data_IF_509158491502
#
_entry.id   IF_509158491502
#
_cell.length_a   1.000
_cell.length_b   1.000
_cell.length_c   1.000
_cell.angle_alpha   90.00
_cell.angle_beta   90.00
_cell.angle_gamma   90.00
#
_symmetry.space_group_name_H-M   'P 1'
#
loop_
_entity.id
_entity.type
_entity.pdbx_description
1 polymer ?
#
# COMPACT_ATOMS: atom_id res chain seq x y z
N UNK A 1 -3.73 3.19 25.23
CA UNK A 1 -2.41 3.22 24.08
C UNK A 1 -3.30 1.62 22.88
N UNK A 2 -3.42 2.13 22.05
CA UNK A 2 -3.76 1.65 20.63
C UNK A 2 -2.67 1.16 19.89
N UNK A 3 -1.92 0.11 20.43
CA UNK A 3 -0.70 -0.54 19.24
C UNK A 3 -1.31 -1.02 17.69
N UNK A 4 -0.91 -0.42 17.18
CA UNK A 4 -1.95 -0.46 15.78
C UNK A 4 -0.52 -0.92 15.30
N UNK A 5 -0.63 -2.52 14.90
CA UNK A 5 0.58 -3.14 14.20
C UNK A 5 1.27 -2.43 13.38
N UNK A 6 2.87 -2.27 13.30
CA UNK A 6 3.56 -1.84 12.24
C UNK A 6 3.50 -2.50 11.18
N UNK A 7 2.89 -3.79 11.48
CA UNK A 7 2.61 -4.87 10.07
C UNK A 7 1.40 -4.11 8.73
N UNK A 8 0.64 -2.98 8.91
CA UNK A 8 -0.73 -3.15 8.33
C UNK A 8 -0.21 -2.51 7.16
N UNK A 9 1.06 -1.82 6.03
CA UNK A 9 1.15 -2.05 4.86
C UNK A 9 1.52 -2.96 4.58
N UNK A 10 2.39 -4.06 5.12
CA UNK A 10 2.86 -5.23 4.52
C UNK A 10 1.02 -6.31 4.36
N UNK A 11 0.25 -5.90 5.45
CA UNK A 11 -0.58 -6.85 5.72
C UNK A 11 -2.13 -6.23 4.87
N UNK A 12 -1.91 -4.77 4.51
CA UNK A 12 -2.76 -4.26 3.31
C UNK A 12 -2.95 -5.27 2.11
N UNK A 13 -1.88 -6.08 1.99
CA UNK A 13 -1.74 -6.47 0.40
C UNK A 13 -2.52 -7.76 0.89
N UNK A 14 -2.60 -8.67 2.13
CA UNK A 14 -3.20 -9.90 2.04
C UNK A 14 -4.77 -9.05 2.09
N UNK A 15 -5.79 -9.33 0.98
CA UNK A 15 -7.34 -9.45 0.87
C UNK A 15 -8.34 -9.73 1.83
N UNK A 16 -8.97 -9.07 2.48
CA UNK A 16 -9.95 -8.66 3.63
C UNK A 16 -11.21 -9.54 3.26
N UNK A 17 -11.35 -11.08 3.67
CA UNK A 17 -12.28 -11.91 3.14
C UNK A 17 -13.63 -11.49 3.66
N UNK A 18 -15.09 -11.61 2.52
CA UNK A 18 -16.22 -11.34 3.42
C UNK A 18 -16.72 -11.70 4.62
N UNK A 19 -16.18 -13.12 4.97
CA UNK A 19 -15.97 -13.53 6.49
C UNK A 19 -15.51 -12.79 7.49
N UNK A 20 -14.50 -12.40 7.63
CA UNK A 20 -13.65 -11.88 8.23
C UNK A 20 -14.53 -10.27 8.19
N UNK A 21 -15.25 -9.43 7.41
CA UNK A 21 -15.95 -8.18 7.55
C UNK A 21 -16.73 -8.41 8.24
N UNK A 22 -17.67 -9.60 7.80
CA UNK A 22 -19.22 -9.96 8.87
C UNK A 22 -18.68 -10.57 9.93
N UNK A 23 -17.70 -11.00 10.43
CA UNK A 23 -16.96 -11.27 12.31
C UNK A 23 -16.77 -10.10 12.77
N UNK A 24 -16.10 -9.30 12.15
CA UNK A 24 -15.68 -7.55 12.46
C UNK A 24 -16.84 -6.96 12.93
N UNK A 25 -18.08 -6.94 11.76
CA UNK A 25 -19.14 -5.86 12.30
C UNK A 25 -20.09 -7.10 13.50
N UNK A 26 -20.06 -7.81 13.22
CA UNK A 26 -21.37 -8.71 15.05
C UNK A 26 -20.53 -8.29 15.75
N UNK A 27 -18.74 -8.26 15.68
CA UNK A 27 -18.37 -7.56 16.89
C UNK A 27 -18.26 -6.26 17.65
N UNK A 28 -18.09 -5.16 15.98
CA UNK A 28 -18.84 -4.08 16.51
C UNK A 28 -20.24 -3.83 17.07
N UNK A 29 -21.16 -4.10 16.45
CA UNK A 29 -22.48 -4.64 16.98
C UNK A 29 -22.65 -4.61 18.15
N UNK A 30 -21.68 -5.79 18.92
CA UNK A 30 -21.98 -6.02 19.99
C UNK A 30 -21.91 -5.22 21.12
N UNK A 31 -20.18 -4.67 20.82
CA UNK A 31 -20.16 -3.33 21.84
C UNK A 31 -20.51 -2.16 20.97
N UNK A 32 -21.36 -1.72 20.05
CA UNK A 32 -22.19 -0.37 19.88
C UNK A 32 -21.31 0.25 19.11
N UNK A 33 -20.47 -0.12 18.40
CA UNK A 33 -19.19 0.36 17.80
C UNK A 33 -19.33 0.51 16.19
N UNK A 34 -19.05 1.21 15.53
CA UNK A 34 -19.24 1.61 13.97
C UNK A 34 -18.22 0.91 13.35
N UNK A 35 -18.91 0.45 12.09
CA UNK A 35 -17.49 -0.81 11.29
C UNK A 35 -17.09 0.73 9.86
N UNK A 36 -16.40 1.30 10.34
CA UNK A 36 -15.65 2.44 9.08
C UNK A 36 -14.62 0.96 8.29
N UNK A 37 -14.82 1.22 6.73
CA UNK A 37 -13.97 0.35 6.30
C UNK A 37 -12.85 1.63 5.59
N UNK A 38 -11.45 1.56 5.23
CA UNK A 38 -10.82 2.07 4.43
C UNK A 38 -11.10 1.54 3.34
N UNK A 39 -11.68 2.26 1.71
CA UNK A 39 -11.86 0.98 1.10
C UNK A 39 -10.95 1.19 -0.51
N UNK A 40 -9.93 2.41 -0.09
CA UNK A 40 -8.81 2.77 -1.24
C UNK A 40 -8.45 1.52 -2.13
N UNK A 41 -8.34 0.16 -2.10
CA UNK A 41 -8.27 -0.89 -3.00
C UNK A 41 -9.25 -1.29 -2.56
N UNK A 42 -10.54 -1.47 -2.71
CA UNK A 42 -11.70 -2.00 -2.80
C UNK A 42 -11.77 -3.07 -4.29
N UNK A 43 -12.09 -2.69 -5.18
CA UNK A 43 -11.72 -3.67 -6.38
C UNK A 43 -11.02 -4.90 -6.26
N UNK A 44 -9.65 -4.09 -6.02
CA UNK A 44 -8.86 -5.17 -6.11
C UNK A 44 -9.03 -6.30 -4.86
N UNK A 45 -9.11 -5.75 -3.80
CA UNK A 45 -9.99 -6.74 -2.44
C UNK A 45 -10.84 -7.60 -2.86
N UNK A 46 -12.03 -7.10 -3.60
CA UNK A 46 -13.27 -7.81 -4.15
C UNK A 46 -12.77 -8.91 -5.12
N UNK A 47 -11.76 -8.71 -6.07
CA UNK A 47 -11.40 -9.62 -7.12
C UNK A 47 -10.26 -10.91 -6.34
N UNK A 48 -10.19 -10.28 -5.33
CA UNK A 48 -8.76 -11.59 -4.86
C UNK A 48 -10.30 -12.36 -3.89
N UNK A 49 -11.17 -11.64 -3.11
CA UNK A 49 -12.14 -12.50 -2.72
C UNK A 49 -12.63 -13.38 -3.75
N UNK A 50 -13.25 -13.34 -4.95
CA UNK A 50 -13.72 -14.14 -6.09
C UNK A 50 -12.61 -14.72 -6.31
N UNK A 51 -11.43 -14.72 -6.34
CA UNK A 51 -10.37 -15.85 -7.00
C UNK A 51 -10.15 -16.83 -5.53
N UNK A 52 -10.09 -16.27 -4.66
CA UNK A 52 -9.91 -17.21 -3.38
C UNK A 52 -10.40 -17.67 -2.19
N UNK A 53 -11.91 -16.70 -1.99
CA UNK A 53 -12.86 -17.05 -1.03
C UNK A 53 -13.95 -18.06 -1.26
N UNK A 54 -14.15 -19.45 -0.93
CA UNK A 54 -15.38 -20.14 -1.53
C UNK A 54 -16.63 -19.79 -1.37
N UNK A 55 -17.26 -20.07 -2.21
CA UNK A 55 -18.40 -19.41 -2.91
C UNK A 55 -18.47 -17.92 -3.68
N UNK A 56 -17.37 -17.37 -3.89
CA UNK A 56 -17.47 -15.96 -4.70
C UNK A 56 -17.04 -16.30 -5.82
N UNK A 57 -16.82 -17.66 -6.66
CA UNK A 57 -16.05 -17.39 -7.99
C UNK A 57 -17.02 -16.95 -8.88
N UNK A 58 -18.20 -17.54 -9.34
CA UNK A 58 -19.41 -17.17 -10.04
C UNK A 58 -20.10 -15.53 -9.70
N UNK A 59 -19.89 -14.97 -8.76
CA UNK A 59 -20.13 -13.68 -8.39
C UNK A 59 -19.80 -13.08 -9.37
N UNK A 60 -20.01 -11.63 -9.79
CA UNK A 60 -19.10 -10.26 -10.49
C UNK A 60 -18.65 -9.50 -8.66
N UNK A 61 -17.18 -9.22 -9.56
CA UNK A 61 -16.88 -8.12 -8.66
C UNK A 61 -17.45 -6.93 -7.72
N UNK A 62 -18.60 -6.72 -8.82
CA UNK A 62 -19.76 -5.69 -8.16
C UNK A 62 -20.53 -5.88 -7.15
N UNK A 63 -21.01 -7.58 -7.53
CA UNK A 63 -22.07 -7.93 -6.18
C UNK A 63 -21.10 -8.25 -5.03
N UNK A 64 -19.82 -8.78 -5.22
CA UNK A 64 -18.58 -8.59 -4.27
C UNK A 64 -18.85 -7.38 -3.51
N UNK A 65 -18.13 -6.10 -3.85
CA UNK A 65 -18.01 -5.14 -3.66
C UNK A 65 -19.45 -4.64 -3.04
N UNK A 66 -20.65 -4.47 -3.24
CA UNK A 66 -22.31 -4.33 -2.61
C UNK A 66 -21.76 -5.08 -1.20
N UNK A 67 -21.81 -6.77 -1.39
CA UNK A 67 -21.53 -7.19 -0.04
C UNK A 67 -20.72 -6.86 0.76
N UNK A 68 -19.64 -6.54 0.52
CA UNK A 68 -18.51 -5.90 1.23
C UNK A 68 -18.97 -4.41 2.22
N UNK A 69 -19.42 -3.80 1.45
CA UNK A 69 -19.86 -2.33 1.68
C UNK A 69 -21.59 -2.72 2.45
N UNK A 70 -22.14 -3.48 2.28
CA UNK A 70 -23.50 -3.68 3.05
C UNK A 70 -23.33 -3.69 4.52
N UNK A 71 -22.12 -4.30 5.13
CA UNK A 71 -22.07 -4.48 6.36
C UNK A 71 -20.67 -3.34 6.84
N UNK A 72 -20.84 -2.36 6.29
CA UNK A 72 -20.15 -0.93 6.77
C UNK A 72 -20.79 -0.22 7.57
N UNK A 73 -20.70 0.59 8.19
CA UNK A 73 -21.60 2.10 8.71
C UNK A 73 -20.87 3.25 7.74
N UNK A 74 -19.77 3.23 7.41
CA UNK A 74 -19.47 3.90 6.63
C UNK A 74 -17.68 3.92 5.86
N UNK A 75 -17.56 4.33 5.12
CA UNK A 75 -16.51 4.22 4.12
C UNK A 75 -15.42 5.58 4.30
N UNK A 76 -14.45 5.24 4.06
CA UNK A 76 -12.89 5.99 3.48
C UNK A 76 -12.40 5.90 1.70
N UNK A 77 -12.38 6.90 1.44
CA UNK A 77 -11.90 6.79 -0.02
C UNK A 77 -10.64 7.72 -0.13
N UNK A 78 -9.51 6.57 -0.91
CA UNK A 78 -9.05 7.83 -1.65
C UNK A 78 -8.55 7.36 -3.18
N UNK A 79 -9.07 8.61 -4.06
CA UNK A 79 -9.79 8.84 -4.77
C UNK A 79 -8.01 8.21 -6.10
N UNK A 80 -6.48 8.78 -5.74
CA UNK A 80 -5.91 8.19 -6.47
C UNK A 80 -5.51 6.69 -6.86
N UNK A 81 -6.31 5.44 -6.08
CA UNK A 81 -6.19 4.36 -6.10
C UNK A 81 -6.75 3.71 -7.08
N UNK A 82 -8.34 3.06 -6.45
CA UNK A 82 -9.11 2.65 -7.16
C UNK A 82 -10.13 3.54 -8.30
N UNK A 83 -10.16 4.78 -8.30
CA UNK A 83 -10.64 5.47 -9.07
C UNK A 83 -10.24 6.07 -10.49
N UNK A 84 -8.98 5.85 -10.37
CA UNK A 84 -7.51 6.12 -11.53
C UNK A 84 -7.57 7.52 -11.52
N UNK A 85 -7.81 8.21 -11.01
CA UNK A 85 -7.52 10.11 -10.35
C UNK A 85 -6.41 10.02 -10.03
N UNK A 86 -6.17 11.53 -10.50
CA UNK A 86 -4.71 12.14 -9.91
C UNK A 86 -5.02 12.05 -8.35
N UNK A 87 -5.71 12.63 -7.53
CA UNK A 87 -6.18 13.07 -6.43
C UNK A 87 -7.82 12.98 -5.96
N UNK A 88 -8.08 13.67 -4.64
CA UNK A 88 -9.57 13.75 -3.83
C UNK A 88 -9.57 12.39 -3.60
N UNK A 89 -10.83 12.07 -2.46
CA UNK A 89 -11.45 11.00 -1.67
C UNK A 89 -12.53 11.49 -1.48
N UNK A 90 -13.44 10.38 -0.92
CA UNK A 90 -14.62 10.89 0.19
C UNK A 90 -14.87 10.22 1.16
N UNK A 91 -15.49 10.62 2.09
CA UNK A 91 -16.01 9.87 3.43
C UNK A 91 -17.74 9.58 2.84
N UNK A 92 -17.82 8.48 3.55
CA UNK A 92 -19.86 8.17 2.66
C UNK A 92 -19.86 7.47 4.12
N UNK A 93 -20.88 7.74 5.02
CA UNK A 93 -21.41 7.59 6.67
C UNK A 93 -22.81 7.38 6.66
N UNK A 94 -23.69 6.08 6.78
CA UNK A 94 -25.09 6.07 7.33
C UNK A 94 -25.74 6.72 8.39
N UNK A 95 -24.82 7.44 9.23
CA UNK A 95 -24.93 8.33 10.45
C UNK A 95 -24.91 9.65 10.05
N UNK A 96 -26.45 10.30 9.99
CA UNK A 96 -26.66 11.74 9.75
C UNK A 96 -25.93 12.79 10.45
N UNK A 97 -25.84 12.59 11.50
CA UNK A 97 -25.53 13.35 12.60
C UNK A 97 -23.58 13.49 12.69
N UNK A 98 -23.34 12.61 12.26
CA UNK A 98 -21.68 12.41 11.36
C UNK A 98 -21.45 13.12 10.39
N UNK A 99 -22.46 12.80 9.55
CA UNK A 99 -22.08 13.01 7.97
C UNK A 99 -22.67 14.96 8.30
N UNK A 100 -23.34 15.50 8.64
CA UNK A 100 -23.76 16.67 9.47
C UNK A 100 -22.08 17.34 9.97
N UNK A 101 -21.51 16.83 10.76
CA UNK A 101 -20.37 17.01 11.30
C UNK A 101 -19.13 17.15 10.43
N UNK A 102 -19.34 16.30 9.66
CA UNK A 102 -18.06 16.16 8.58
C UNK A 102 -18.08 17.17 7.12
N UNK A 103 -19.63 17.37 6.93
CA UNK A 103 -19.64 18.47 6.09
C UNK A 103 -19.36 19.69 6.55
N UNK A 104 -19.51 20.37 7.59
CA UNK A 104 -19.24 21.70 8.54
C UNK A 104 -17.54 21.35 8.47
N UNK A 105 -16.85 20.23 8.81
CA UNK A 105 -15.15 20.24 9.05
C UNK A 105 -14.91 20.25 7.78
N UNK A 106 -15.50 19.84 6.48
CA UNK A 106 -15.14 19.79 5.40
C UNK A 106 -15.29 21.20 4.31
N UNK A 107 -16.11 21.78 5.07
CA UNK A 107 -16.41 23.91 4.47
C UNK A 107 -14.95 24.10 5.06
N UNK A 108 -14.61 24.02 6.37
CA UNK A 108 -13.35 24.53 6.70
C UNK A 108 -12.14 24.59 6.37
N UNK A 109 -11.74 23.22 5.68
CA UNK A 109 -10.43 23.19 5.91
C UNK A 109 -10.61 22.37 4.03
N UNK A 110 -11.59 22.13 3.20
CA UNK A 110 -11.31 22.00 1.90
C UNK A 110 -11.91 23.11 0.68
N UNK A 111 -13.52 22.77 1.21
CA UNK A 111 -14.26 23.26 0.31
C UNK A 111 -15.59 23.58 0.61
N UNK A 112 -16.85 23.51 -0.54
CA UNK A 112 -17.73 23.47 -0.10
C UNK A 112 -17.99 21.58 -0.83
N UNK A 113 -19.16 21.27 0.34
CA UNK A 113 -19.88 19.94 -0.10
C UNK A 113 -20.07 19.07 -1.63
N UNK A 114 -20.60 20.31 -2.02
CA UNK A 114 -20.54 19.89 -3.23
C UNK A 114 -19.78 19.25 -4.74
N UNK A 115 -18.84 19.65 -4.77
CA UNK A 115 -17.01 19.39 -5.15
C UNK A 115 -16.25 18.90 -3.85
N UNK A 116 -16.31 19.31 -2.26
CA UNK A 116 -15.03 18.94 -1.73
C UNK A 116 -13.70 19.54 -1.95
N UNK A 117 -13.45 20.88 -2.88
CA UNK A 117 -12.24 21.57 -3.22
C UNK A 117 -11.94 20.72 -4.86
N UNK A 118 -12.25 19.71 -5.22
CA UNK A 118 -11.65 19.12 -6.37
C UNK A 118 -12.68 20.18 -7.84
N UNK A 119 -11.98 20.07 -8.51
CA UNK A 119 -12.53 20.02 -9.81
C UNK A 119 -13.91 19.37 -10.60
N UNK A 120 -14.91 19.39 -11.39
CA UNK A 120 -15.46 18.88 -12.35
C UNK A 120 -15.08 17.89 -13.03
N UNK A 121 -13.53 18.16 -13.17
CA UNK A 121 -12.93 17.29 -14.13
C UNK A 121 -12.28 16.00 -13.13
N UNK A 122 -11.77 16.29 -12.05
CA UNK A 122 -11.29 15.44 -10.71
C UNK A 122 -12.83 14.95 -11.04
N UNK A 123 -13.75 15.31 -10.38
CA UNK A 123 -14.87 14.54 -10.11
C UNK A 123 -15.54 13.84 -11.16
N UNK A 124 -15.49 14.16 -12.57
CA UNK A 124 -15.52 13.29 -13.91
C UNK A 124 -14.73 12.36 -13.69
N UNK A 125 -13.46 11.88 -13.51
CA UNK A 125 -12.13 10.89 -13.42
C UNK A 125 -12.71 10.45 -12.25
N UNK A 126 -13.26 10.53 -11.29
CA UNK A 126 -13.72 9.54 -10.45
C UNK A 126 -14.90 8.93 -10.34
N UNK A 127 -15.74 9.14 -11.25
CA UNK A 127 -17.01 8.93 -11.44
C UNK A 127 -16.92 7.62 -12.78
N UNK A 128 -16.07 8.15 -13.47
CA UNK A 128 -15.72 7.30 -14.79
C UNK A 128 -14.86 5.85 -14.14
N UNK A 129 -13.92 6.66 -13.34
CA UNK A 129 -12.64 5.29 -12.47
C UNK A 129 -13.37 4.29 -12.08
N UNK A 130 -14.90 4.68 -10.94
CA UNK A 130 -15.03 3.91 -10.24
C UNK A 130 -16.43 2.99 -11.12
N UNK A 131 -16.64 3.22 -12.28
CA UNK A 131 -17.40 1.68 -13.42
C UNK A 131 -16.11 0.98 -14.16
N UNK A 132 -14.98 1.94 -14.40
CA UNK A 132 -14.19 0.92 -14.86
C UNK A 132 -13.02 0.09 -13.77
N UNK A 133 -13.16 0.32 -13.17
CA UNK A 133 -12.39 0.11 -11.59
C UNK A 133 -12.97 -2.03 -11.26
N UNK A 134 -14.03 -2.20 -11.66
CA UNK A 134 -14.82 -3.27 -11.30
C UNK A 134 -15.02 -4.21 -12.58
N UNK A 135 -14.08 -3.88 -13.46
CA UNK A 135 -13.91 -4.78 -14.66
C UNK A 135 -12.72 -5.83 -14.27
N UNK A 136 -13.62 -7.23 -14.72
CA UNK A 136 -12.76 -8.47 -14.30
C UNK A 136 -11.26 -8.36 -15.36
N UNK A 137 -11.40 -8.16 -16.24
CA UNK A 137 -10.56 -7.98 -17.50
C UNK A 137 -8.89 -7.07 -16.95
N UNK A 138 -9.40 -5.93 -16.47
CA UNK A 138 -8.42 -5.31 -15.86
C UNK A 138 -8.05 -5.32 -14.44
N UNK A 139 -8.53 -5.89 -13.49
CA UNK A 139 -7.93 -6.97 -12.32
C UNK A 139 -7.56 -7.70 -12.81
N UNK A 140 -7.65 -8.97 -13.77
CA UNK A 140 -6.83 -9.81 -13.64
C UNK A 140 -5.34 -9.58 -14.39
N UNK A 141 -5.27 -8.30 -14.70
CA UNK A 141 -4.56 -7.57 -15.60
C UNK A 141 -3.31 -7.19 -14.64
N UNK A 142 -4.05 -6.61 -14.05
CA UNK A 142 -3.74 -5.76 -12.85
C UNK A 142 -3.10 -6.32 -11.97
N UNK A 143 -3.58 -7.82 -11.45
CA UNK A 143 -2.94 -8.75 -10.33
C UNK A 143 -1.80 -9.65 -10.62
N UNK A 144 -1.73 -9.75 -12.17
CA UNK A 144 -1.00 -10.34 -12.69
C UNK A 144 0.27 -10.07 -12.92
N UNK A 145 0.12 -8.91 -13.33
CA UNK A 145 0.77 -7.78 -13.27
C UNK A 145 2.34 -8.29 -12.02
N UNK A 146 1.29 -7.03 -10.95
CA UNK A 146 2.40 -7.95 -9.77
C UNK A 146 2.47 -9.29 -9.37
N UNK A 147 2.15 -10.12 -9.40
CA UNK A 147 2.67 -11.45 -9.10
C UNK A 147 3.33 -12.02 -10.44
N UNK A 148 3.47 -11.36 -11.52
CA UNK A 148 4.55 -11.53 -12.73
C UNK A 148 5.83 -11.58 -11.56
N UNK A 149 6.38 -10.33 -11.58
CA UNK A 149 7.59 -9.62 -11.04
C UNK A 149 7.98 -10.15 -9.54
N UNK A 150 6.80 -10.28 -8.97
CA UNK A 150 7.18 -10.74 -7.62
C UNK A 150 7.28 -12.71 -7.65
N UNK A 151 7.22 -13.76 -8.99
CA UNK A 151 6.95 -14.46 -9.60
C UNK A 151 9.23 -14.96 -10.15
N UNK A 152 9.12 -13.40 -10.50
CA UNK A 152 10.03 -13.55 -11.42
C UNK A 152 11.29 -13.51 -10.14
N UNK A 153 11.49 -12.48 -9.57
CA UNK A 153 12.23 -12.49 -8.24
C UNK A 153 12.42 -13.14 -7.22
N UNK A 154 11.68 -13.72 -7.13
CA UNK A 154 11.32 -14.69 -6.33
C UNK A 154 12.24 -16.02 -6.65
N UNK A 155 12.14 -16.73 -8.20
CA UNK A 155 13.10 -17.28 -9.30
C UNK A 155 14.15 -16.98 -9.50
N UNK A 156 14.53 -15.78 -8.94
CA UNK A 156 16.14 -15.20 -9.05
C UNK A 156 16.60 -15.29 -7.48
N UNK A 157 15.65 -15.62 -6.66
CA UNK A 157 16.27 -15.69 -5.11
C UNK A 157 16.25 -14.71 -4.47
N UNK A 158 15.83 -13.50 -5.14
CA UNK A 158 15.18 -12.44 -3.82
C UNK A 158 14.11 -12.63 -3.06
N UNK A 159 14.29 -12.22 -1.81
CA UNK A 159 13.08 -12.55 -0.93
C UNK A 159 12.11 -11.90 -1.43
N UNK A 160 10.97 -12.10 -1.38
CA UNK A 160 9.75 -11.33 -1.66
C UNK A 160 8.69 -11.91 -0.58
N UNK A 161 8.26 -11.15 -0.44
CA UNK A 161 7.08 -11.07 0.30
C UNK A 161 5.64 -12.16 -0.52
N UNK A 162 5.15 -12.86 0.23
CA UNK A 162 4.49 -13.98 -0.01
C UNK A 162 2.40 -14.61 0.27
N UNK A 163 1.34 -14.30 -0.06
CA UNK A 163 1.54 -14.61 -1.06
C UNK A 163 1.94 -13.15 -1.91
N UNK A 164 1.60 -12.60 -3.21
CA UNK A 164 1.69 -11.97 -4.06
C UNK A 164 0.64 -10.88 -3.94
N UNK A 165 0.08 -9.29 -3.43
CA UNK A 165 -0.33 -8.47 -3.71
C UNK A 165 -1.15 -8.28 -4.52
N UNK A 166 -2.07 -7.00 -4.66
CA UNK A 166 -2.51 -6.04 -5.65
C UNK A 166 -1.53 -5.09 -6.04
N UNK A 167 -1.08 -4.75 -5.35
CA UNK A 167 -0.46 -3.00 -5.83
C UNK A 167 1.20 -2.59 -5.76
N UNK A 168 1.47 -3.74 -4.69
CA UNK A 168 3.04 -3.61 -4.36
C UNK A 168 4.03 -4.72 -4.74
N UNK A 169 5.15 -4.93 -4.85
CA UNK A 169 6.12 -6.18 -4.58
C UNK A 169 7.04 -5.35 -3.35
N UNK A 170 6.84 -6.19 -2.50
CA UNK A 170 7.67 -6.17 -0.88
C UNK A 170 8.89 -7.15 -1.37
N UNK A 171 10.07 -6.73 -1.41
CA UNK A 171 11.25 -7.33 -0.89
C UNK A 171 12.03 -7.10 0.90
N UNK A 172 12.02 -8.19 1.09
CA UNK A 172 12.91 -8.24 2.85
C UNK A 172 14.09 -7.73 2.45
N UNK A 173 14.91 -7.07 2.61
CA UNK A 173 16.15 -6.65 2.39
C UNK A 173 17.29 -6.69 3.32
N UNK A 174 16.30 -7.44 5.22
CA UNK A 174 16.89 -7.95 5.96
C UNK A 174 17.54 -9.19 5.44
N UNK A 175 17.11 -10.35 4.56
CA UNK A 175 17.46 -11.40 3.86
C UNK A 175 18.33 -11.34 3.09
N UNK A 176 17.59 -10.23 1.92
CA UNK A 176 18.39 -9.63 0.66
C UNK A 176 20.02 -9.42 1.13
N UNK A 177 20.07 -8.33 2.00
CA UNK A 177 21.59 -7.67 2.32
C UNK A 177 21.96 -8.30 4.05
N UNK A 178 22.17 -9.15 4.11
CA UNK A 178 22.17 -10.15 5.66
C UNK A 178 23.28 -9.34 5.80
N UNK A 179 23.97 -8.85 5.16
CA UNK A 179 25.45 -8.27 5.97
C UNK A 179 25.27 -6.66 6.65
N UNK A 180 23.97 -6.20 6.25
CA UNK A 180 23.55 -4.96 7.02
C UNK A 180 23.18 -5.25 8.15
N UNK A 181 23.64 -4.43 8.87
CA UNK A 181 22.72 -4.28 10.51
C UNK A 181 21.59 -3.45 10.40
N UNK A 182 20.31 -3.85 10.75
CA UNK A 182 18.91 -3.68 10.98
C UNK A 182 18.95 -1.53 11.27
N UNK A 183 19.52 -1.53 12.09
CA UNK A 183 20.12 -0.24 11.95
C UNK A 183 21.21 0.83 11.47
N UNK A 184 21.55 -0.33 10.47
CA UNK A 184 22.19 0.35 9.43
C UNK A 184 21.41 0.60 8.08
N UNK A 185 19.62 0.18 8.23
CA UNK A 185 19.08 0.56 7.47
C UNK A 185 19.05 -0.14 5.77
N UNK A 186 19.19 -1.45 6.25
CA UNK A 186 19.15 -2.23 4.73
C UNK A 186 17.70 -2.13 3.76
N UNK A 187 16.97 -1.79 4.14
CA UNK A 187 15.93 -1.53 3.05
C UNK A 187 15.88 -0.15 2.29
N UNK A 188 16.43 0.79 3.23
CA UNK A 188 17.13 2.20 2.48
C UNK A 188 18.28 1.85 1.49
N UNK A 189 19.21 1.10 1.96
CA UNK A 189 20.21 0.97 1.21
C UNK A 189 19.99 0.12 -0.35
N UNK A 190 18.92 -0.83 0.29
CA UNK A 190 18.76 -1.66 -1.17
C UNK A 190 17.52 -0.27 -2.10
N UNK A 191 16.80 -0.01 -1.33
CA UNK A 191 16.30 1.46 -2.19
C UNK A 191 17.16 2.53 -2.43
N UNK A 192 18.23 2.90 -2.28
CA UNK A 192 19.05 3.91 -3.00
C UNK A 192 19.70 2.96 -4.15
N UNK A 193 20.28 1.86 -3.52
CA UNK A 193 20.86 1.19 -5.06
C UNK A 193 19.84 0.47 -6.11
N UNK A 194 18.84 0.19 -5.62
CA UNK A 194 17.82 0.79 -7.32
C UNK A 194 17.44 1.57 -7.84
N UNK A 195 17.90 2.82 -6.77
CA UNK A 195 17.45 3.75 -7.55
C UNK A 195 18.81 4.73 -8.73
N UNK A 196 20.28 4.26 -7.70
CA UNK A 196 21.37 4.51 -8.71
C UNK A 196 21.24 3.49 -10.18
N UNK A 197 21.04 2.27 -10.09
CA UNK A 197 21.30 1.19 -10.79
C UNK A 197 20.36 1.17 -12.03
N UNK A 198 18.99 1.80 -11.73
CA UNK A 198 18.26 1.51 -12.43
C UNK A 198 16.96 2.95 -12.67
N UNK A 199 17.69 3.75 -11.73
CA UNK A 199 16.43 4.44 -11.52
C UNK A 199 14.86 4.57 -10.93
N UNK A 200 14.76 3.05 -10.36
CA UNK A 200 13.97 2.43 -9.73
C UNK A 200 13.51 2.93 -8.29
N UNK A 201 12.06 3.58 -7.76
CA UNK A 201 12.37 4.57 -6.76
C UNK A 201 11.17 3.59 -6.34
N UNK A 202 12.13 2.98 -5.26
CA UNK A 202 11.39 2.13 -4.03
C UNK A 202 11.12 2.67 -2.43
N UNK A 203 10.46 2.47 -2.00
CA UNK A 203 9.75 3.02 -0.10
C UNK A 203 10.04 2.18 1.02
N UNK A 204 11.30 2.19 1.55
CA UNK A 204 11.50 1.65 2.64
C UNK A 204 10.56 1.92 3.38
N UNK A 205 10.21 0.54 4.38
CA UNK A 205 9.13 0.44 4.76
C UNK A 205 10.21 -0.97 6.46
N UNK A 206 10.77 -0.27 7.26
CA UNK A 206 11.84 -0.88 8.32
C UNK A 206 12.25 0.03 9.29
N UNK A 207 13.22 -0.04 9.87
CA UNK A 207 13.59 0.90 10.81
C UNK A 207 14.17 2.39 10.79
N UNK A 208 14.35 2.35 9.55
CA UNK A 208 14.40 3.94 8.98
C UNK A 208 13.09 4.77 9.16
N UNK A 209 11.85 3.97 8.77
CA UNK A 209 10.68 4.61 8.76
C UNK A 209 10.49 4.33 10.09
N UNK A 210 10.79 3.75 11.11
CA UNK A 210 9.81 2.83 12.25
C UNK A 210 10.55 2.66 13.18
N UNK A 211 11.72 2.81 13.24
CA UNK A 211 13.25 2.72 14.38
C UNK A 211 13.13 3.78 15.71
N UNK A 212 12.62 4.82 15.26
CA UNK A 212 12.85 5.71 16.10
C UNK A 212 12.05 5.76 17.24
N UNK A 213 12.20 5.95 18.45
CA UNK A 213 11.35 5.81 19.74
C UNK A 213 10.76 7.57 19.86
N UNK A 214 9.79 7.75 20.91
CA UNK A 214 9.66 9.08 21.41
C UNK A 214 10.75 9.33 22.49
N UNK A 215 11.62 8.47 23.02
CA UNK A 215 12.86 8.52 24.10
C UNK A 215 13.77 8.98 23.11
N UNK A 216 13.49 9.12 21.76
CA UNK A 216 14.91 9.61 20.92
C UNK A 216 15.84 8.34 20.48
N UNK A 217 15.92 7.11 21.25
CA UNK A 217 16.52 5.78 20.77
C UNK A 217 15.56 5.09 19.60
N UNK A 218 16.43 4.12 18.96
CA UNK A 218 16.50 3.48 17.98
C UNK A 218 16.39 2.01 17.87
N UNK A 219 15.20 1.40 17.79
CA UNK A 219 15.10 0.21 17.90
C UNK A 219 14.95 -0.34 16.37
N UNK A 220 15.55 -1.69 16.11
CA UNK A 220 14.91 -2.41 14.49
C UNK A 220 13.74 -2.60 14.86
N UNK A 221 13.48 -2.14 13.58
CA UNK A 221 11.77 -3.01 13.09
C UNK A 221 11.59 -4.15 12.93
N UNK A 222 11.07 -4.81 13.31
CA UNK A 222 10.12 -6.32 13.18
C UNK A 222 10.75 -6.80 11.90
N UNK A 223 10.58 -6.34 10.39
CA UNK A 223 10.80 -6.04 9.32
C UNK A 223 11.47 -5.23 8.73
N UNK A 224 12.16 -5.61 7.88
CA UNK A 224 13.08 -4.20 6.69
C UNK A 224 12.86 -4.70 5.56
N UNK A 225 11.78 -4.14 4.35
CA UNK A 225 11.02 -4.36 3.46
C UNK A 225 11.23 -2.91 2.47
N UNK A 226 11.36 -3.15 1.44
CA UNK A 226 11.38 -2.27 0.01
C UNK A 226 10.21 -2.28 -0.43
N UNK A 227 9.48 -1.76 -0.54
CA UNK A 227 8.06 -1.88 -1.31
C UNK A 227 8.30 -1.33 -2.42
N UNK A 228 7.79 -2.44 -3.57
CA UNK A 228 8.01 -1.25 -5.09
C UNK A 228 6.36 -1.26 -5.45
N UNK A 229 5.57 -0.27 -5.44
CA UNK A 229 4.61 0.15 -6.03
C UNK A 229 4.29 0.12 -7.41
N UNK A 230 3.54 -0.15 -7.81
CA UNK A 230 3.43 -0.28 -9.38
C UNK A 230 1.81 0.46 -9.47
N UNK A 231 2.12 1.66 -9.77
CA UNK A 231 0.83 2.65 -10.38
C UNK A 231 0.11 1.80 -11.36
N UNK A 232 -1.80 2.41 -11.14
CA UNK A 232 -2.56 1.41 -12.06
C UNK A 232 -2.30 2.46 -13.57
N UNK A 233 -2.08 1.91 -14.27
CA UNK A 233 -2.48 2.02 -15.92
C UNK A 233 -1.11 3.12 -16.39
N UNK A 234 0.14 2.70 -15.68
CA UNK A 234 1.18 3.80 -15.99
C UNK A 234 2.26 2.73 -16.83
N UNK A 235 2.45 1.37 -16.47
CA UNK A 235 3.84 0.86 -16.75
C UNK A 235 2.77 -0.51 -17.33
N UNK A 236 3.82 -0.79 -18.56
CA UNK A 236 3.63 -1.67 -19.16
C UNK A 236 4.36 -2.68 -18.77
N UNK A 237 4.33 -4.52 -19.73
CA UNK A 237 5.31 -5.31 -19.95
C UNK A 237 6.79 -5.22 -19.50
N UNK A 238 6.74 -4.02 -20.77
CA UNK A 238 8.63 -4.17 -20.65
C UNK A 238 8.74 -2.80 -19.25
N UNK A 239 8.41 -2.29 -19.20
CA UNK A 239 9.05 -2.03 -17.39
C UNK A 239 8.82 -2.98 -16.62
N UNK A 240 7.97 -3.61 -16.02
CA UNK A 240 7.76 -5.01 -15.52
C UNK A 240 9.24 -5.39 -15.45
N UNK A 241 9.54 -6.14 -16.64
CA UNK A 241 11.28 -6.66 -17.51
C UNK A 241 12.45 -5.84 -16.86
N UNK A 242 12.19 -4.62 -17.14
CA UNK A 242 13.40 -3.50 -17.32
C UNK A 242 13.55 -3.62 -15.50
N UNK A 243 12.30 -3.97 -14.53
CA UNK A 243 12.49 -3.91 -13.27
C UNK A 243 13.32 -5.36 -13.04
N UNK A 244 12.96 -6.41 -13.59
CA UNK A 244 13.32 -7.74 -12.94
C UNK A 244 14.76 -7.65 -13.78
N UNK A 245 15.08 -6.75 -14.99
CA UNK A 245 16.51 -6.69 -15.57
C UNK A 245 17.58 -6.04 -14.25
N UNK A 246 16.94 -5.05 -13.74
CA UNK A 246 17.47 -4.01 -12.77
C UNK A 246 17.87 -5.00 -11.60
N UNK A 247 17.51 -5.91 -11.00
CA UNK A 247 17.87 -6.93 -10.00
C UNK A 247 18.80 -7.93 -9.96
N UNK A 248 18.25 -8.34 -11.44
CA UNK A 248 19.50 -8.98 -11.68
C UNK A 248 20.57 -8.93 -11.76
N UNK A 249 21.13 -7.79 -12.41
CA UNK A 249 21.95 -6.65 -12.25
C UNK A 249 22.80 -6.41 -11.06
N UNK A 250 21.95 -6.21 -10.13
CA UNK A 250 22.26 -5.89 -8.77
C UNK A 250 22.76 -6.76 -7.77
N UNK A 251 21.78 -8.11 -7.87
CA UNK A 251 22.11 -9.19 -7.07
C UNK A 251 23.48 -10.02 -7.85
N UNK A 252 24.46 -9.47 -8.28
CA UNK A 252 25.73 -9.76 -8.77
C UNK A 252 26.72 -9.32 -7.73
N UNK A 253 26.52 -8.45 -7.37
CA UNK A 253 27.20 -7.26 -6.09
C UNK A 253 26.35 -6.75 -5.38
N UNK A 254 25.67 -7.84 -4.46
CA UNK A 254 25.00 -7.32 -3.47
C UNK A 254 25.61 -7.24 -2.10
N UNK A 255 26.89 -7.95 -2.29
CA UNK A 255 27.85 -7.66 -1.12
C UNK A 255 28.31 -6.00 -1.04
N UNK A 256 28.67 -5.36 -2.64
CA UNK A 256 29.05 -4.44 -2.25
C UNK A 256 28.09 -3.46 -1.92
N UNK A 257 26.70 -3.55 -1.34
CA UNK A 257 25.90 -2.63 -1.17
C UNK A 257 25.96 -2.33 0.36
N UNK A 258 26.54 -0.69 0.69
CA UNK A 258 27.22 -0.41 2.00
C UNK A 258 25.76 -0.32 3.10
N UNK A 259 25.97 0.14 4.53
CA UNK A 259 24.48 0.17 5.30
C UNK A 259 24.89 1.66 4.80
N UNK A 260 23.89 2.39 5.49
CA UNK A 260 23.71 4.01 5.36
C UNK A 260 23.77 3.91 7.27
N UNK A 261 24.28 5.43 7.53
CA UNK A 261 23.77 6.18 8.68
C UNK A 261 23.19 7.23 8.59
N UNK A 262 22.43 7.92 9.28
CA UNK A 262 21.90 9.47 9.25
C UNK A 262 22.89 10.50 9.92
N UNK A 263 23.08 11.61 9.29
CA UNK A 263 23.80 12.32 9.24
C UNK A 263 22.96 13.58 9.61
N UNK A 264 21.42 13.79 9.08
CA UNK A 264 20.96 14.73 9.59
C UNK A 264 19.36 14.45 9.40
N UNK A 265 18.49 14.73 10.59
CA UNK A 265 17.25 14.39 10.15
C UNK A 265 16.25 15.34 11.28
N UNK A 266 14.85 15.53 11.00
CA UNK A 266 14.16 16.32 11.34
C UNK A 266 13.74 15.84 12.50
N UNK A 267 12.87 16.74 13.86
CA UNK A 267 12.29 16.21 14.64
C UNK A 267 11.20 15.33 14.82
N UNK A 268 10.28 15.60 12.60
CA UNK A 268 9.83 14.10 12.82
C UNK A 268 9.64 14.12 11.18
N UNK A 269 9.01 12.64 11.05
CA UNK A 269 8.75 12.36 9.40
C UNK A 269 10.18 12.28 8.70
N UNK A 270 10.91 11.66 9.45
CA UNK A 270 12.58 11.67 8.97
C UNK A 270 12.48 10.89 7.58
N UNK A 271 11.78 9.66 7.12
CA UNK A 271 12.06 9.30 6.37
C UNK A 271 11.29 10.11 5.05
N UNK A 272 11.39 11.65 4.97
CA UNK A 272 10.86 12.19 3.76
C UNK A 272 12.27 13.09 3.47
N UNK A 273 12.93 13.36 4.51
CA UNK A 273 13.69 14.84 4.26
C UNK A 273 15.15 14.53 4.92
N UNK A 274 15.52 13.55 5.79
CA UNK A 274 16.78 13.44 6.39
C UNK A 274 17.46 13.18 5.17
N UNK A 275 18.78 13.01 6.20
CA UNK A 275 19.99 13.44 4.94
C UNK A 275 21.08 11.60 5.73
N UNK A 276 21.41 11.11 4.48
CA UNK A 276 22.13 9.92 4.96
C UNK A 276 23.44 9.72 4.27
N UNK A 277 24.49 9.10 4.60
CA UNK A 277 25.62 8.53 3.85
C UNK A 277 26.12 7.15 3.92
N UNK A 278 26.68 6.52 2.91
CA UNK A 278 27.38 5.60 3.02
C UNK A 278 28.05 5.17 4.99
N UNK A 279 27.84 3.94 5.30
CA UNK A 279 28.77 3.79 6.10
C UNK A 279 30.29 3.02 5.45
N UNK A 280 31.22 3.53 6.00
CA UNK A 280 32.41 3.17 5.60
C UNK A 280 32.97 2.09 6.14
N UNK A 281 33.22 1.13 5.41
CA UNK A 281 34.02 -0.36 5.57
C UNK A 281 35.21 -0.44 6.02
#
# INVERSE_FOLDING_TARGET
ETNTPQHSSAASDVYKRQANIRGTKAICDKYGKPLIIDSARFAENAYFIKMREPGYQDKSVKEIVREMFSHADGMTMSAKKDTFANMGGWLALNNDEWAGKARTRLIMTEGFPTYGGLSGRDMECIATGLEEIVHEDYLQYRIRSIQYINERLDAMGVPVMKPAGGHAIFVDAKKLLSHIPSLQYPAQALAVALYIQGGIRGVEIGSFMFGRQPDGSEKPAAMELVRLAMPRRVYTQAQADYVIEVFEELIKNISGIPGLEVTWEPGSLRHFTAQLKPVQV
#
